data_IF_250593588926
#
_entry.id   IF_250593588926
#
_cell.length_a   1.000
_cell.length_b   1.000
_cell.length_c   1.000
_cell.angle_alpha   90.00
_cell.angle_beta   90.00
_cell.angle_gamma   90.00
#
_symmetry.space_group_name_H-M   'P 1'
#
loop_
_entity.id
_entity.type
_entity.pdbx_description
1 polymer ?
#
# COMPACT_ATOMS: atom_id res chain seq x y z
N UNK A 1 -11.63 -33.18 -13.96
CA UNK A 1 -10.47 -32.54 -13.18
C UNK A 1 -10.78 -32.15 -11.75
N UNK A 2 -11.15 -31.01 -11.37
CA UNK A 2 -11.46 -30.26 -10.22
C UNK A 2 -11.75 -31.25 -9.29
N UNK A 3 -13.34 -32.02 -9.58
CA UNK A 3 -13.73 -32.76 -8.51
C UNK A 3 -12.47 -33.87 -8.06
N UNK A 4 -12.26 -35.07 -9.60
CA UNK A 4 -11.09 -35.82 -8.40
C UNK A 4 -10.01 -35.30 -7.71
N UNK A 5 -9.39 -34.17 -7.50
CA UNK A 5 -8.43 -33.54 -7.05
C UNK A 5 -8.95 -33.37 -5.78
N UNK A 6 -10.14 -32.32 -5.46
CA UNK A 6 -10.65 -32.52 -4.16
C UNK A 6 -11.02 -33.75 -3.56
N UNK A 7 -11.83 -34.45 -4.66
CA UNK A 7 -12.27 -36.24 -3.28
C UNK A 7 -11.22 -37.09 -2.96
N UNK A 8 -10.09 -36.82 -4.01
CA UNK A 8 -9.29 -38.41 -3.85
C UNK A 8 -7.61 -37.82 -3.79
N UNK A 9 -7.94 -36.85 -4.08
CA UNK A 9 -6.43 -35.76 -3.72
C UNK A 9 -6.48 -34.94 -2.21
N UNK A 10 -7.35 -34.69 -2.24
CA UNK A 10 -7.72 -34.09 -0.84
C UNK A 10 -7.23 -32.50 -1.04
N UNK A 11 -7.58 -31.90 -2.35
CA UNK A 11 -6.83 -30.35 -2.69
C UNK A 11 -7.90 -29.54 -1.70
N UNK A 12 -7.02 -28.56 -0.94
CA UNK A 12 -7.96 -27.50 -0.97
C UNK A 12 -8.28 -26.69 -1.49
N UNK A 13 -9.72 -26.68 -1.51
CA UNK A 13 -10.81 -25.69 -2.70
C UNK A 13 -10.63 -24.27 -2.36
N UNK A 14 -10.13 -23.85 -1.10
CA UNK A 14 -9.75 -22.51 -0.70
C UNK A 14 -8.34 -22.10 -1.32
N UNK A 15 -7.19 -23.12 -1.26
CA UNK A 15 -5.59 -22.48 -1.33
C UNK A 15 -5.54 -22.30 -2.68
N UNK A 16 -4.96 -21.25 -3.18
CA UNK A 16 -4.61 -20.21 -4.30
C UNK A 16 -3.05 -21.26 -4.52
N UNK A 17 -3.30 -21.40 -5.95
CA UNK A 17 -2.38 -21.44 -7.03
C UNK A 17 -0.74 -20.81 -6.94
N UNK A 18 0.28 -20.73 -7.14
CA UNK A 18 1.33 -19.80 -7.49
C UNK A 18 0.72 -18.19 -7.73
N UNK A 19 -0.38 -18.15 -8.60
CA UNK A 19 -0.95 -16.70 -9.27
C UNK A 19 -1.89 -16.27 -7.90
N UNK A 20 -2.10 -17.21 -7.16
CA UNK A 20 -3.22 -16.87 -5.50
C UNK A 20 -4.92 -17.07 -6.12
N UNK A 21 -5.11 -17.45 -7.50
CA UNK A 21 -6.08 -18.77 -7.74
C UNK A 21 -6.81 -19.23 -7.34
N UNK A 22 -7.71 -19.35 -6.69
CA UNK A 22 -7.87 -20.87 -6.01
C UNK A 22 -9.40 -21.53 -6.99
N UNK A 23 -9.79 -22.44 -6.71
CA UNK A 23 -10.36 -23.60 -7.24
C UNK A 23 -11.53 -22.85 -7.91
N UNK A 24 -12.38 -22.57 -6.17
CA UNK A 24 -13.62 -21.76 -6.24
C UNK A 24 -13.03 -20.85 -7.33
N UNK A 25 -12.67 -19.67 -7.30
CA UNK A 25 -12.25 -18.17 -8.45
C UNK A 25 -12.29 -18.63 -9.67
N UNK A 26 -11.70 -19.66 -10.02
CA UNK A 26 -12.17 -20.33 -11.32
C UNK A 26 -13.12 -20.70 -11.91
N UNK A 27 -13.86 -21.27 -10.72
CA UNK A 27 -15.06 -21.57 -11.22
C UNK A 27 -16.12 -20.49 -11.16
N UNK A 28 -16.10 -19.51 -10.51
CA UNK A 28 -16.57 -17.99 -10.40
C UNK A 28 -16.57 -17.77 -11.64
N UNK A 29 -15.15 -17.36 -11.93
CA UNK A 29 -15.04 -16.64 -12.79
C UNK A 29 -15.82 -17.13 -14.35
N UNK A 30 -15.62 -18.80 -14.43
CA UNK A 30 -15.66 -19.46 -15.63
C UNK A 30 -17.51 -19.38 -15.90
N UNK A 31 -17.95 -18.75 -14.84
CA UNK A 31 -19.56 -19.26 -14.42
C UNK A 31 -20.35 -20.80 -14.52
N UNK A 32 -19.47 -21.40 -13.95
CA UNK A 32 -19.44 -22.89 -13.79
C UNK A 32 -20.73 -23.36 -12.57
N UNK A 33 -22.01 -22.79 -12.72
CA UNK A 33 -22.47 -23.35 -11.74
C UNK A 33 -22.67 -24.25 -10.53
N UNK A 34 -22.07 -25.32 -11.86
CA UNK A 34 -22.10 -27.07 -11.08
C UNK A 34 -20.98 -27.01 -9.98
N UNK A 35 -20.02 -26.17 -10.31
CA UNK A 35 -19.09 -26.70 -9.93
C UNK A 35 -18.72 -25.69 -8.45
N UNK A 36 -19.13 -24.41 -8.42
CA UNK A 36 -20.04 -23.61 -7.85
C UNK A 36 -20.88 -23.96 -5.93
N UNK A 37 -22.42 -24.63 -6.97
CA UNK A 37 -22.40 -25.52 -5.90
C UNK A 37 -22.59 -26.91 -5.16
N UNK A 38 -21.18 -27.22 -6.24
CA UNK A 38 -20.54 -28.92 -5.65
C UNK A 38 -19.45 -27.66 -4.24
N UNK A 39 -18.92 -26.62 -4.48
CA UNK A 39 -18.10 -26.31 -3.14
C UNK A 39 -18.95 -25.91 -2.16
N UNK A 40 -20.04 -25.15 -2.29
CA UNK A 40 -20.83 -24.94 -1.55
C UNK A 40 -21.11 -25.55 -0.67
N UNK A 41 -22.00 -27.00 -1.23
CA UNK A 41 -22.25 -28.26 -0.57
C UNK A 41 -20.89 -28.47 0.39
N UNK A 42 -19.97 -28.73 0.14
CA UNK A 42 -18.43 -29.07 0.15
C UNK A 42 -18.20 -28.34 1.78
N UNK A 43 -18.23 -26.66 1.83
CA UNK A 43 -17.64 -26.12 2.74
C UNK A 43 -18.56 -25.28 3.20
N UNK A 44 -19.76 -25.40 3.34
CA UNK A 44 -20.97 -24.91 4.02
C UNK A 44 -20.90 -22.99 3.85
N UNK A 45 -20.22 -22.41 2.77
CA UNK A 45 -19.68 -21.22 2.43
C UNK A 45 -20.66 -20.92 1.20
N UNK A 46 -21.29 -19.97 1.25
CA UNK A 46 -21.81 -18.85 0.08
C UNK A 46 -20.76 -18.05 -0.14
N UNK A 47 -19.98 -18.17 -0.82
CA UNK A 47 -18.75 -17.57 -1.47
C UNK A 47 -19.73 -16.10 -1.74
N UNK A 48 -20.78 -15.68 -2.19
CA UNK A 48 -21.55 -14.67 -2.66
C UNK A 48 -21.16 -13.83 -2.74
N UNK A 49 -20.32 -12.67 -3.08
CA UNK A 49 -20.08 -11.13 -2.49
C UNK A 49 -19.28 -10.94 -2.15
N UNK A 50 -18.23 -12.52 -1.63
CA UNK A 50 -16.85 -12.52 -0.91
C UNK A 50 -16.01 -12.49 -1.75
N UNK A 51 -14.60 -12.02 -1.12
CA UNK A 51 -13.61 -11.86 -1.79
C UNK A 51 -12.05 -12.66 -0.83
N UNK A 52 -11.20 -13.09 -1.27
CA UNK A 52 -10.14 -13.77 -0.78
C UNK A 52 -8.83 -12.75 -0.92
N UNK A 53 -8.49 -12.27 0.49
CA UNK A 53 -6.67 -11.75 0.68
C UNK A 53 -5.58 -13.40 0.59
N UNK A 54 -4.57 -12.81 -0.05
CA UNK A 54 -4.10 -11.58 -1.00
C UNK A 54 -5.13 -11.27 -2.36
N UNK A 55 -5.63 -10.23 -2.48
CA UNK A 55 -6.48 -9.89 -3.64
C UNK A 55 -5.31 -9.29 -4.67
N UNK A 56 -3.69 -9.45 -4.50
CA UNK A 56 -2.72 -9.41 -5.13
C UNK A 56 -1.73 -10.30 -4.80
N UNK A 57 -1.16 -10.99 -5.69
CA UNK A 57 -0.07 -12.17 -5.24
C UNK A 57 1.05 -11.68 -5.73
N UNK A 58 2.46 -12.05 -5.48
CA UNK A 58 3.63 -11.41 -6.15
C UNK A 58 4.48 -9.97 -5.17
N UNK A 59 4.75 -9.82 -6.09
CA UNK A 59 6.20 -8.41 -5.51
C UNK A 59 5.05 -7.38 -5.60
N UNK A 60 3.93 -7.25 -4.64
CA UNK A 60 3.65 -5.49 -4.72
C UNK A 60 3.57 -5.38 -3.06
N UNK A 61 4.63 -5.54 -2.71
CA UNK A 61 4.25 -4.56 -1.30
C UNK A 61 3.92 -3.56 -1.04
N UNK A 62 4.17 -2.88 0.12
CA UNK A 62 3.82 -1.37 0.49
C UNK A 62 2.57 -0.52 -0.63
N UNK A 63 1.22 -1.48 -0.77
CA UNK A 63 0.30 -0.47 -1.22
C UNK A 63 -0.10 0.61 -0.84
N UNK A 64 0.01 1.78 -1.83
CA UNK A 64 -0.79 2.94 -1.41
C UNK A 64 -1.93 3.17 -2.62
N UNK A 65 -3.15 3.43 -1.94
CA UNK A 65 -4.55 3.82 -3.28
C UNK A 65 -5.05 5.25 -3.03
N UNK A 66 -5.58 5.73 -3.99
CA UNK A 66 -6.10 6.82 -4.00
C UNK A 66 -7.43 6.10 -4.95
N UNK A 67 -8.95 6.95 -4.43
CA UNK A 67 -9.94 6.95 -4.99
C UNK A 67 -10.03 8.47 -6.20
N UNK A 68 -10.75 8.44 -6.94
CA UNK A 68 -10.87 9.31 -8.55
C UNK A 68 -12.24 8.99 -9.06
N UNK A 69 -13.22 9.38 -8.62
CA UNK A 69 -14.69 9.06 -8.85
C UNK A 69 -14.88 7.43 -8.77
N UNK A 70 -14.99 7.14 -9.74
CA UNK A 70 -15.20 5.68 -9.53
C UNK A 70 -14.02 4.72 -9.95
N UNK A 71 -12.96 5.30 -9.69
CA UNK A 71 -12.03 4.60 -9.69
C UNK A 71 -10.91 4.42 -9.17
N UNK A 72 -10.52 3.52 -8.46
CA UNK A 72 -9.33 3.19 -7.37
C UNK A 72 -7.76 3.04 -8.48
N UNK A 73 -6.55 3.90 -7.58
CA UNK A 73 -4.94 3.65 -8.42
C UNK A 73 -4.32 3.53 -7.33
N UNK A 74 -3.41 2.28 -7.15
CA UNK A 74 -2.62 2.15 -6.49
C UNK A 74 -1.18 1.68 -6.80
N UNK A 75 -0.23 1.91 -6.21
CA UNK A 75 1.35 1.78 -6.29
C UNK A 75 1.48 1.25 -5.05
N UNK A 76 2.92 0.29 -5.85
CA UNK A 76 3.65 -0.71 -4.63
C UNK A 76 5.21 -0.49 -5.08
N UNK A 77 5.61 -0.88 -3.96
CA UNK A 77 7.31 -0.67 -3.94
C UNK A 77 8.07 -1.54 -5.43
N UNK A 78 9.01 -0.78 -5.90
CA UNK A 78 9.53 -1.63 -7.20
C UNK A 78 10.68 -2.03 -6.99
N UNK A 79 11.59 -1.50 -5.85
CA UNK A 79 12.91 -1.68 -5.13
C UNK A 79 13.56 -1.42 -6.74
N UNK A 80 14.44 -2.51 -7.75
CA UNK A 80 15.49 -2.37 -8.19
C UNK A 80 14.96 -2.87 -9.56
N UNK A 81 13.56 -3.23 -9.85
CA UNK A 81 12.92 -3.27 -10.51
C UNK A 81 12.80 -2.33 -11.97
N UNK A 82 12.77 -2.93 -13.19
CA UNK A 82 12.15 -1.80 -14.42
C UNK A 82 11.22 -2.32 -15.16
N UNK A 83 10.39 -0.93 -15.11
CA UNK A 83 10.13 -0.14 -14.86
C UNK A 83 9.41 0.25 -13.64
N UNK A 84 9.86 1.68 -12.90
CA UNK A 84 9.65 1.62 -11.14
C UNK A 84 8.27 1.92 -11.14
N UNK A 85 7.81 1.72 -10.07
CA UNK A 85 6.89 2.02 -9.41
C UNK A 85 5.52 1.58 -9.96
N UNK A 86 5.13 0.67 -10.04
CA UNK A 86 4.20 0.01 -10.91
C UNK A 86 2.69 0.86 -10.32
N UNK A 87 1.78 1.65 -11.67
CA UNK A 87 0.24 2.19 -11.08
C UNK A 87 -0.41 0.93 -11.56
N UNK A 88 -1.59 0.78 -10.41
CA UNK A 88 -2.72 0.22 -11.22
C UNK A 88 -3.95 0.20 -10.71
N UNK A 89 -4.54 0.07 -11.67
CA UNK A 89 -6.27 0.88 -11.75
C UNK A 89 -7.15 -0.77 -11.28
N UNK A 90 -8.52 0.01 -10.50
CA UNK A 90 -9.25 -1.20 -10.49
C UNK A 90 -10.92 -0.40 -10.08
N UNK A 91 -12.05 -1.20 -10.26
CA UNK A 91 -13.06 -0.25 -10.44
C UNK A 91 -14.19 -1.31 -9.27
N UNK A 92 -13.35 -2.47 -8.63
CA UNK A 92 -13.91 -2.91 -7.39
C UNK A 92 -13.06 -3.33 -6.33
N UNK A 93 -11.75 -2.79 -6.33
CA UNK A 93 -10.81 -2.94 -5.29
C UNK A 93 -10.23 -4.25 -5.49
N UNK A 94 -10.87 -5.66 -5.78
CA UNK A 94 -10.72 -6.78 -6.49
C UNK A 94 -9.78 -7.13 -7.28
N UNK A 95 -9.88 -6.63 -8.82
CA UNK A 95 -9.97 -7.14 -10.18
C UNK A 95 -8.53 -6.18 -10.28
N UNK A 96 -7.30 -6.03 -10.33
CA UNK A 96 -6.43 -4.74 -10.69
C UNK A 96 -5.33 -4.85 -11.85
N UNK A 97 -4.71 -4.41 -12.59
CA UNK A 97 -4.61 -4.18 -13.72
C UNK A 97 -3.38 -2.83 -13.45
N UNK A 98 -2.25 -3.28 -14.31
CA UNK A 98 -1.23 -2.16 -14.30
C UNK A 98 -1.26 -1.42 -15.75
N UNK A 99 -1.47 -0.36 -15.57
CA UNK A 99 -1.89 0.86 -16.50
C UNK A 99 -0.72 1.30 -16.61
N UNK A 100 0.38 1.67 -16.13
CA UNK A 100 1.13 2.56 -16.24
C UNK A 100 2.66 2.40 -15.16
N UNK A 101 3.53 3.00 -15.00
CA UNK A 101 4.55 3.13 -14.12
C UNK A 101 5.02 4.18 -13.70
N UNK A 102 4.97 4.89 -12.23
CA UNK A 102 6.16 6.34 -12.15
C UNK A 102 6.81 6.76 -13.28
N UNK A 103 7.85 5.62 -13.32
CA UNK A 103 9.23 6.31 -13.61
C UNK A 103 9.47 5.20 -14.70
N UNK A 104 9.67 5.55 -15.81
CA UNK A 104 9.81 4.69 -17.20
C UNK A 104 11.04 4.92 -18.04
N UNK A 105 11.82 6.43 -17.77
CA UNK A 105 13.38 6.59 -18.30
C UNK A 105 13.96 6.21 -17.56
N UNK A 106 14.95 4.75 -18.03
CA UNK A 106 15.86 4.43 -17.07
C UNK A 106 17.10 5.28 -16.13
N UNK A 107 17.40 6.51 -17.42
CA UNK A 107 18.03 7.46 -16.81
C UNK A 107 17.29 8.17 -15.70
N UNK A 108 16.01 8.57 -15.22
CA UNK A 108 16.05 8.94 -14.19
C UNK A 108 15.61 7.90 -13.23
N UNK A 109 15.64 6.57 -13.47
CA UNK A 109 15.06 5.39 -12.41
C UNK A 109 16.60 5.24 -11.88
N UNK A 110 18.00 5.38 -12.67
CA UNK A 110 19.15 5.94 -11.40
C UNK A 110 19.34 4.24 -11.12
N UNK A 111 19.13 3.10 -11.68
CA UNK A 111 19.08 1.61 -10.48
C UNK A 111 20.48 0.54 -11.09
N UNK A 112 21.16 1.90 -11.98
CA UNK A 112 22.41 0.81 -12.24
C UNK A 112 22.99 1.28 -10.75
N UNK A 113 24.48 0.18 -10.78
CA UNK A 113 24.82 -0.48 -9.37
C UNK A 113 24.48 -0.38 -7.82
N UNK A 114 23.25 -0.33 -8.03
CA UNK A 114 22.51 -0.86 -6.67
C UNK A 114 22.47 -2.08 -6.37
N UNK A 115 22.61 -2.23 -5.01
CA UNK A 115 22.47 -3.74 -4.60
C UNK A 115 20.68 -4.36 -4.59
N UNK A 116 21.26 -5.54 -4.32
CA UNK A 116 19.71 -5.83 -4.09
C UNK A 116 18.71 -5.59 -3.30
N UNK A 117 17.41 -5.21 -2.94
CA UNK A 117 16.85 -4.70 -1.96
C UNK A 117 17.04 -3.16 -1.97
N UNK A 118 17.94 -2.37 -2.90
CA UNK A 118 17.49 -1.04 -3.34
C UNK A 118 16.40 -0.57 -4.02
N UNK A 119 16.66 0.83 -4.36
CA UNK A 119 15.96 1.66 -5.21
C UNK A 119 14.84 2.29 -4.77
N UNK A 120 13.35 1.71 -5.24
CA UNK A 120 12.25 2.35 -4.66
C UNK A 120 11.48 1.32 -4.09
N UNK A 121 11.37 2.66 -2.33
CA UNK A 121 10.48 1.48 -1.63
C UNK A 121 9.46 2.71 -0.96
N UNK A 122 8.45 2.01 -0.74
CA UNK A 122 6.87 2.16 0.03
C UNK A 122 7.16 3.40 -0.55
N UNK A 123 5.75 3.51 -1.97
CA UNK A 123 5.16 5.01 -2.70
C UNK A 123 4.03 5.22 -1.95
N UNK A 124 3.85 6.35 -2.42
CA UNK A 124 2.37 6.95 -2.16
C UNK A 124 1.85 7.32 -3.60
N UNK A 125 0.33 7.38 -2.85
CA UNK A 125 -0.25 7.78 -4.81
C UNK A 125 -1.17 8.77 -4.01
N UNK A 126 -1.17 10.20 -4.63
CA UNK A 126 -2.35 10.83 -4.30
C UNK A 126 -3.10 11.67 -4.90
N UNK A 127 -4.53 12.42 -5.07
CA UNK A 127 -4.77 12.90 -5.74
C UNK A 127 -5.31 14.27 -5.74
N UNK A 128 -4.80 15.53 -5.78
CA UNK A 128 -5.68 17.25 -5.81
C UNK A 128 -5.39 17.94 -7.30
N UNK A 129 -6.44 18.99 -7.22
CA UNK A 129 -6.81 19.66 -8.42
C UNK A 129 -6.53 18.80 -9.61
N UNK A 130 -7.29 17.81 -9.82
CA UNK A 130 -6.75 17.48 -11.42
C UNK A 130 -5.02 16.63 -11.27
N UNK A 131 -4.31 16.57 -10.75
CA UNK A 131 -3.22 15.83 -11.05
C UNK A 131 -3.04 14.92 -9.84
N UNK A 132 -2.61 13.84 -10.35
CA UNK A 132 -1.81 12.54 -9.28
C UNK A 132 -0.11 13.07 -9.09
N UNK A 133 -0.27 12.64 -7.93
CA UNK A 133 1.57 12.84 -7.03
C UNK A 133 1.58 11.66 -6.72
N UNK A 134 3.27 10.83 -7.39
CA UNK A 134 3.57 9.68 -6.79
C UNK A 134 4.81 9.84 -6.01
N UNK A 135 4.86 9.63 -4.96
CA UNK A 135 6.43 9.93 -4.03
C UNK A 135 6.79 8.67 -3.45
N UNK A 136 8.44 8.25 -3.27
CA UNK A 136 8.92 7.04 -2.76
C UNK A 136 10.34 7.55 -1.93
N UNK A 137 10.46 6.89 -1.60
CA UNK A 137 11.68 6.45 -1.26
C UNK A 137 12.59 6.20 -2.01
N UNK A 138 13.61 6.94 -2.31
CA UNK A 138 14.99 6.38 -3.36
C UNK A 138 16.11 5.91 -2.47
N UNK A 139 16.03 4.84 -2.16
CA UNK A 139 17.05 3.92 -1.34
C UNK A 139 18.66 3.72 -2.55
N UNK A 140 19.48 4.24 -1.58
CA UNK A 140 20.64 4.03 -2.43
C UNK A 140 21.74 3.05 -1.29
N UNK A 141 22.84 2.06 -2.10
CA UNK A 141 23.74 1.49 -1.08
C UNK A 141 24.31 2.14 0.08
N UNK A 142 25.04 1.80 1.16
CA UNK A 142 25.03 2.40 2.64
C UNK A 142 26.23 2.60 2.31
N UNK A 143 27.05 3.12 1.32
CA UNK A 143 28.58 3.37 0.98
C UNK A 143 28.73 4.94 1.22
N UNK A 144 27.73 5.75 1.46
CA UNK A 144 27.82 7.25 1.68
C UNK A 144 27.08 8.04 3.08
N UNK A 145 26.84 8.91 3.28
CA UNK A 145 26.10 9.47 4.21
C UNK A 145 24.77 10.04 4.00
N UNK A 146 24.89 10.06 2.65
CA UNK A 146 23.31 10.15 2.30
C UNK A 146 22.65 9.14 0.99
N UNK A 147 22.03 8.03 2.02
CA UNK A 147 21.92 6.99 0.80
C UNK A 147 19.82 6.89 1.17
N UNK A 148 19.46 7.54 1.16
CA UNK A 148 17.82 7.83 1.19
C UNK A 148 17.61 9.12 0.94
N UNK A 149 16.47 9.28 -0.13
CA UNK A 149 16.09 10.47 -0.84
C UNK A 149 14.76 10.46 -0.97
N UNK A 150 13.63 11.34 -0.99
CA UNK A 150 12.40 11.10 -1.51
C UNK A 150 12.24 11.64 -2.35
N UNK A 151 11.57 11.37 -3.59
CA UNK A 151 11.14 11.47 -4.94
C UNK A 151 9.41 11.99 -5.07
N UNK A 152 9.07 13.11 -5.63
CA UNK A 152 8.35 13.36 -6.45
C UNK A 152 7.85 13.07 -7.57
N UNK A 153 6.99 12.79 -8.39
CA UNK A 153 7.29 12.89 -10.10
C UNK A 153 4.86 13.02 -9.76
N UNK A 154 4.64 13.82 -10.83
CA UNK A 154 3.25 14.14 -11.07
C UNK A 154 2.69 13.99 -12.67
N UNK A 155 1.67 13.83 -12.74
CA UNK A 155 1.26 13.87 -14.10
C UNK A 155 -0.34 13.84 -13.82
N UNK A 156 -1.15 14.34 -15.10
CA UNK A 156 -2.52 14.74 -14.88
C UNK A 156 -3.32 13.61 -15.62
N UNK A 157 -3.00 12.29 -15.55
CA UNK A 157 -3.32 11.02 -16.01
C UNK A 157 -2.82 9.94 -15.42
N UNK A 158 -3.50 9.15 -14.32
CA UNK A 158 -2.91 7.94 -13.73
C UNK A 158 -2.07 7.03 -14.18
N UNK A 159 -1.80 6.48 -15.58
CA UNK A 159 -1.12 5.88 -16.30
C UNK A 159 0.08 6.63 -16.89
N UNK A 160 0.22 7.98 -16.27
CA UNK A 160 1.32 8.96 -16.82
C UNK A 160 1.42 9.32 -18.26
N UNK A 161 2.11 10.09 -19.14
CA UNK A 161 3.71 10.06 -18.45
C UNK A 161 3.45 10.97 -16.98
N UNK A 162 4.18 10.65 -16.48
CA UNK A 162 4.79 11.34 -15.24
C UNK A 162 6.15 12.02 -15.20
N UNK A 163 6.22 13.15 -14.59
CA UNK A 163 7.44 14.43 -14.93
C UNK A 163 8.55 13.79 -14.02
N UNK A 164 9.60 14.24 -14.39
CA UNK A 164 10.80 13.78 -13.56
C UNK A 164 10.97 13.93 -12.70
N UNK A 165 11.59 12.94 -11.53
CA UNK A 165 11.45 12.68 -10.38
C UNK A 165 11.90 14.25 -9.98
N UNK A 166 11.35 15.01 -8.79
CA UNK A 166 12.22 16.12 -7.75
C UNK A 166 12.58 15.47 -6.82
N UNK A 167 13.26 15.92 -6.44
CA UNK A 167 14.13 15.38 -5.21
C UNK A 167 13.79 15.93 -3.71
N UNK A 168 13.46 15.59 -2.88
CA UNK A 168 13.44 16.56 -1.68
C UNK A 168 14.44 15.79 -0.68
N UNK A 169 15.31 16.15 -0.12
CA UNK A 169 16.29 15.72 0.64
C UNK A 169 16.31 16.12 2.30
N UNK A 170 15.20 15.18 2.51
CA UNK A 170 14.81 14.17 3.58
C UNK A 170 15.25 13.49 4.03
N UNK A 171 15.70 13.13 5.55
CA UNK A 171 16.33 11.84 5.44
C UNK A 171 15.35 10.81 6.17
N UNK A 172 14.76 9.74 5.45
CA UNK A 172 13.53 8.96 6.20
C UNK A 172 13.27 7.93 4.77
N UNK A 173 12.04 7.44 5.74
CA UNK A 173 11.38 6.60 4.31
C UNK A 173 10.00 6.57 4.73
N UNK A 174 9.65 6.58 3.49
CA UNK A 174 7.42 5.98 2.90
C UNK A 174 7.15 7.17 3.25
N UNK A 175 7.67 8.03 2.14
CA UNK A 175 7.12 9.27 2.34
C UNK A 175 5.34 9.39 1.89
N UNK A 176 4.53 9.68 2.30
CA UNK A 176 3.30 10.13 1.60
C UNK A 176 3.03 11.66 1.67
N UNK A 177 1.73 11.98 0.85
CA UNK A 177 1.45 13.90 0.36
C UNK A 177 0.07 13.86 0.74
N UNK A 178 -0.13 14.53 1.93
CA UNK A 178 -1.68 15.24 2.25
C UNK A 178 -1.72 16.71 2.09
N UNK A 179 -2.88 16.56 1.22
CA UNK A 179 -3.42 17.85 0.53
C UNK A 179 -4.76 18.46 1.66
N UNK A 180 -4.37 19.54 1.70
CA UNK A 180 -5.52 20.18 2.53
C UNK A 180 -5.35 22.00 2.01
N UNK A 181 -6.51 22.62 1.65
CA UNK A 181 -6.72 23.80 1.24
C UNK A 181 -5.95 24.55 0.67
N UNK A 182 -5.04 24.01 -0.69
CA UNK A 182 -3.91 24.22 -1.37
C UNK A 182 -2.91 23.82 -1.00
N UNK A 183 -2.74 23.77 0.15
CA UNK A 183 -0.99 23.14 0.89
C UNK A 183 -0.85 21.71 0.53
N UNK A 184 -0.03 21.64 0.55
CA UNK A 184 0.59 19.93 0.73
C UNK A 184 1.73 20.05 1.47
N UNK A 185 1.46 18.94 1.99
CA UNK A 185 2.24 18.36 3.16
C UNK A 185 3.03 16.86 2.56
N UNK A 186 4.56 16.46 3.36
CA UNK A 186 5.12 15.28 3.31
C UNK A 186 5.35 15.15 4.35
N UNK A 187 4.68 13.51 4.66
CA UNK A 187 5.21 12.96 5.75
C UNK A 187 5.70 12.04 5.70
N UNK A 188 6.76 11.47 6.44
CA UNK A 188 8.18 10.57 6.62
C UNK A 188 7.91 10.16 8.12
N UNK A 189 8.41 8.57 8.01
CA UNK A 189 9.31 8.17 9.42
C UNK A 189 10.38 9.08 9.88
N UNK A 190 11.10 9.28 10.75
CA UNK A 190 10.65 8.11 12.22
C UNK A 190 9.99 8.53 12.53
N UNK A 191 9.10 7.73 13.20
CA UNK A 191 7.62 8.17 13.92
C UNK A 191 6.80 9.01 12.53
N UNK A 192 5.66 10.05 12.44
CA UNK A 192 5.39 10.46 11.59
C UNK A 192 5.88 11.86 11.60
N UNK A 193 6.98 12.32 10.86
CA UNK A 193 7.24 13.89 10.69
C UNK A 193 6.10 14.21 10.00
N UNK A 194 6.14 15.52 9.73
CA UNK A 194 5.63 16.58 8.66
C UNK A 194 6.56 17.79 8.15
N UNK A 195 6.23 17.66 7.15
CA UNK A 195 7.08 18.94 6.43
C UNK A 195 6.01 19.44 5.37
N UNK A 196 6.20 21.00 5.17
CA UNK A 196 5.48 21.51 3.96
C UNK A 196 5.97 21.42 2.52
N UNK A 197 5.43 21.08 1.65
CA UNK A 197 6.02 21.30 0.35
C UNK A 197 5.20 23.03 -0.38
N UNK A 198 6.11 22.87 -1.61
CA UNK A 198 5.55 24.35 -2.33
C UNK A 198 4.29 23.86 -3.17
N UNK A 199 3.99 24.48 -3.91
CA UNK A 199 2.34 24.17 -4.90
C UNK A 199 2.57 23.15 -5.88
N UNK A 200 3.59 23.07 -6.40
CA UNK A 200 3.63 21.58 -7.28
C UNK A 200 4.73 20.96 -6.61
N UNK A 201 4.80 20.61 -5.50
CA UNK A 201 5.40 19.46 -4.66
C UNK A 201 6.85 19.02 -5.27
N UNK A 202 7.18 19.74 -5.48
CA UNK A 202 8.64 19.70 -6.36
C UNK A 202 9.90 20.02 -5.07
N UNK A 203 9.59 20.78 -4.05
CA UNK A 203 10.22 21.40 -3.30
C UNK A 203 9.72 21.59 -1.55
N UNK A 204 10.95 21.73 -0.71
CA UNK A 204 10.47 21.09 1.02
C UNK A 204 10.51 22.91 1.20
N UNK A 205 9.63 23.77 1.52
CA UNK A 205 9.11 24.74 2.07
C UNK A 205 9.68 25.32 3.53
N UNK A 206 9.39 24.23 4.78
CA UNK A 206 9.19 24.22 5.74
C UNK A 206 10.16 23.07 6.35
N UNK A 207 10.75 22.95 7.60
CA UNK A 207 11.41 21.79 8.75
C UNK A 207 10.53 20.82 8.65
N UNK A 208 10.87 19.85 8.66
CA UNK A 208 10.52 18.93 9.30
C UNK A 208 9.80 18.50 10.54
N UNK A 209 8.57 18.73 11.22
CA UNK A 209 8.23 18.27 12.52
C UNK A 209 7.32 17.22 12.82
N UNK A 210 8.46 16.55 13.78
CA UNK A 210 7.24 15.20 14.41
C UNK A 210 6.23 15.66 15.32
N UNK A 211 5.36 14.36 14.29
CA UNK A 211 3.51 14.64 14.79
C UNK A 211 3.55 13.31 16.41
N UNK A 212 4.28 12.17 15.96
CA UNK A 212 3.62 11.36 16.61
C UNK A 212 4.61 10.08 16.62
N UNK A 213 5.08 9.64 17.19
CA UNK A 213 6.27 8.48 17.79
C UNK A 213 5.66 7.15 17.67
N UNK A 214 4.29 6.91 17.34
CA UNK A 214 3.91 5.37 17.43
C UNK A 214 2.91 5.29 18.69
N UNK A 215 2.42 4.03 18.60
CA UNK A 215 1.56 3.66 19.82
C UNK A 215 2.69 2.79 20.23
N UNK A 216 3.65 1.51 19.89
CA UNK A 216 4.19 0.94 20.85
C UNK A 216 5.54 1.55 20.65
N UNK A 217 6.12 2.51 19.77
CA UNK A 217 7.56 3.11 19.40
C UNK A 217 8.34 2.07 19.25
N UNK A 218 8.13 1.26 18.07
CA UNK A 218 8.91 -0.12 17.20
C UNK A 218 8.89 0.39 16.28
N UNK A 219 10.21 1.04 15.40
CA UNK A 219 10.04 1.00 13.63
C UNK A 219 8.72 1.57 13.29
N UNK A 220 7.64 2.94 13.93
CA UNK A 220 6.65 3.53 13.32
C UNK A 220 7.27 4.17 12.11
N UNK A 221 6.68 3.76 10.58
CA UNK A 221 6.52 3.68 9.43
C UNK A 221 5.55 4.07 8.62
N UNK A 222 5.62 4.03 7.26
CA UNK A 222 4.12 4.11 6.41
C UNK A 222 3.45 5.40 6.83
N UNK A 223 3.51 6.39 7.68
CA UNK A 223 2.30 7.46 7.93
C UNK A 223 1.44 7.95 6.71
N UNK A 224 0.41 7.29 7.04
CA UNK A 224 -0.98 8.36 6.50
C UNK A 224 -1.85 9.21 6.88
N UNK A 225 -2.27 10.31 6.52
CA UNK A 225 -2.97 11.04 7.06
C UNK A 225 -4.46 10.95 6.02
N UNK A 226 -5.65 10.90 7.11
CA UNK A 226 -6.94 11.33 6.61
C UNK A 226 -7.66 11.74 7.41
N UNK A 227 -8.62 13.07 6.74
CA UNK A 227 -9.04 13.78 8.10
C UNK A 227 -10.71 13.51 7.28
N UNK A 228 -11.44 13.46 8.47
CA UNK A 228 -12.68 12.76 8.20
C UNK A 228 -13.32 13.40 9.74
N UNK A 229 -14.83 14.19 9.48
CA UNK A 229 -15.35 14.55 11.13
C UNK A 229 -14.41 15.84 11.59
N UNK A 230 -14.14 16.18 10.85
CA UNK A 230 -12.97 17.36 11.77
C UNK A 230 -11.65 16.96 12.94
N UNK A 231 -11.85 15.85 12.67
CA UNK A 231 -10.17 15.16 12.68
C UNK A 231 -9.45 14.60 11.85
N UNK A 232 -8.21 14.34 12.17
CA UNK A 232 -7.01 14.05 11.41
C UNK A 232 -6.38 12.77 12.07
N UNK A 233 -6.66 11.75 11.49
CA UNK A 233 -6.36 10.18 11.37
C UNK A 233 -5.28 10.39 10.77
N UNK A 234 -4.28 9.90 11.61
CA UNK A 234 -2.79 8.93 11.29
C UNK A 234 -2.94 7.92 11.33
N UNK A 235 -2.34 7.00 9.93
CA UNK A 235 -2.03 5.52 10.72
C UNK A 235 -0.64 5.34 10.10
N UNK A 236 -0.43 4.40 10.93
CA UNK A 236 1.04 4.15 10.95
C UNK A 236 0.98 2.88 10.90
N UNK A 237 2.51 1.94 10.11
CA UNK A 237 2.67 0.69 10.37
C UNK A 237 4.04 0.24 11.63
N UNK A 238 3.85 -0.13 12.63
CA UNK A 238 4.74 -0.91 13.40
C UNK A 238 5.10 -1.94 13.69
N UNK A 239 6.46 -2.29 14.25
CA UNK A 239 6.67 -3.55 14.50
C UNK A 239 7.84 -3.89 13.17
N UNK A 240 7.97 -3.36 12.08
CA UNK A 240 8.94 -4.05 10.88
C UNK A 240 8.22 -4.79 10.20
N UNK A 241 8.87 -4.77 9.22
CA UNK A 241 8.27 -6.11 8.00
C UNK A 241 8.25 -7.72 8.67
N UNK A 242 8.25 -7.90 9.72
CA UNK A 242 8.33 -9.24 10.84
C UNK A 242 6.98 -9.59 11.21
N UNK A 243 7.25 -10.55 11.77
CA UNK A 243 6.07 -11.47 12.39
C UNK A 243 5.37 -10.00 13.36
N UNK A 244 5.71 -9.15 13.89
CA UNK A 244 4.69 -8.25 14.46
C UNK A 244 4.37 -7.02 14.33
N UNK A 245 4.52 -7.03 12.52
CA UNK A 245 3.97 -6.17 12.01
C UNK A 245 2.28 -5.93 11.81
N UNK A 246 2.29 -4.67 12.26
CA UNK A 246 0.37 -4.24 12.53
C UNK A 246 0.89 -2.90 12.36
N UNK A 247 -0.87 -2.30 12.16
CA UNK A 247 -1.32 -1.26 11.90
C UNK A 247 -1.98 -0.52 12.83
N UNK A 248 -1.58 0.74 13.33
CA UNK A 248 -1.91 1.70 14.65
C UNK A 248 -2.28 2.81 13.99
N UNK A 249 -3.46 3.27 14.37
CA UNK A 249 -3.68 4.85 14.15
C UNK A 249 -4.15 5.55 15.54
N UNK A 250 -4.14 7.18 15.21
CA UNK A 250 -3.87 8.27 16.07
C UNK A 250 -4.31 9.34 15.26
N UNK A 251 -5.11 10.03 16.39
CA UNK A 251 -5.79 11.48 16.11
C UNK A 251 -5.28 12.34 16.47
N UNK A 252 -5.87 13.42 15.86
CA UNK A 252 -5.74 15.27 16.33
C UNK A 252 -7.33 16.20 15.27
N UNK A 253 -7.39 17.05 16.86
CA UNK A 253 -8.12 17.84 15.97
C UNK A 253 -7.36 19.03 15.35
N UNK A 254 -6.16 19.09 15.08
CA UNK A 254 -5.35 19.92 14.66
C UNK A 254 -4.14 19.03 13.60
N UNK A 255 -3.91 19.52 12.87
CA UNK A 255 -2.81 19.25 11.52
C UNK A 255 -1.45 18.88 11.90
N UNK A 256 -1.12 19.87 13.48
CA UNK A 256 -0.31 19.75 13.84
C UNK A 256 -0.33 19.66 15.13
N UNK A 257 -1.13 19.41 15.74
CA UNK A 257 -1.58 19.17 17.11
C UNK A 257 -1.32 17.89 17.92
N UNK A 258 -1.57 17.88 18.84
CA UNK A 258 -0.98 16.50 19.78
C UNK A 258 -1.98 15.08 19.38
N UNK A 259 -1.68 14.13 18.81
CA UNK A 259 -1.97 13.32 18.67
C UNK A 259 -2.35 11.78 19.80
N UNK A 260 -3.65 11.40 19.63
CA UNK A 260 -3.56 10.51 21.07
C UNK A 260 -4.25 9.43 20.29
N UNK A 261 -3.64 8.24 20.89
CA UNK A 261 -3.59 7.08 20.12
C UNK A 261 -5.12 6.31 20.24
N UNK A 262 -5.56 5.41 19.43
CA UNK A 262 -6.82 4.67 19.67
C UNK A 262 -6.69 3.49 20.70
N UNK A 263 -7.73 3.50 21.50
CA UNK A 263 -7.48 2.17 22.49
C UNK A 263 -7.58 0.96 21.97
N UNK A 264 -7.84 0.68 20.50
CA UNK A 264 -8.01 -0.56 20.34
C UNK A 264 -7.04 -0.71 19.19
N UNK A 265 -5.80 -0.12 19.21
CA UNK A 265 -4.68 -0.57 18.93
C UNK A 265 -3.95 -1.52 19.36
N UNK A 266 -3.09 -2.54 18.14
CA UNK A 266 -3.38 -2.36 16.90
C UNK A 266 -4.80 -2.14 16.31
N UNK A 267 -5.34 -1.72 15.17
CA UNK A 267 -6.42 -1.86 14.46
C UNK A 267 -6.67 -3.07 13.98
N UNK A 268 -5.50 -3.67 12.96
CA UNK A 268 -5.11 -4.80 12.02
C UNK A 268 -3.29 -5.45 12.47
N UNK A 269 -3.43 -6.80 12.79
CA UNK A 269 -2.59 -7.53 13.04
C UNK A 269 -2.79 -8.78 12.93
N UNK A 270 -1.73 -9.74 11.92
CA UNK A 270 -2.05 -11.35 12.34
C UNK A 270 -2.01 -11.86 13.79
N UNK A 271 -2.37 -12.52 14.78
CA UNK A 271 -2.14 -12.90 16.18
C UNK A 271 -2.29 -14.40 15.78
N UNK A 272 -2.62 -15.25 14.52
CA UNK A 272 -2.22 -16.82 14.69
C UNK A 272 -1.15 -16.90 13.55
N UNK A 273 -0.11 -17.54 14.51
CA UNK A 273 0.83 -17.94 13.74
C UNK A 273 1.01 -19.17 12.38
N UNK A 274 -0.28 -19.47 12.92
CA UNK A 274 -0.40 -21.22 11.79
C UNK A 274 -0.78 -20.29 10.91
N UNK A 275 -1.75 -19.31 11.04
CA UNK A 275 -2.36 -18.26 9.17
C UNK A 275 -0.93 -18.62 8.21
N UNK A 276 -1.80 -18.83 6.65
CA UNK A 276 -0.84 -18.79 5.91
C UNK A 276 -0.77 -17.28 5.69
N UNK A 277 -1.79 -16.12 5.80
CA UNK A 277 -1.18 -14.43 5.98
C UNK A 277 -0.76 -14.30 7.26
N UNK A 278 0.38 -13.77 6.71
CA UNK A 278 1.01 -13.09 7.94
C UNK A 278 1.86 -11.70 7.83
N UNK A 279 1.97 -11.00 8.52
CA UNK A 279 3.27 -9.93 8.86
C UNK A 279 2.15 -8.40 8.42
N UNK A 280 1.30 -8.89 8.44
CA UNK A 280 0.22 -7.59 7.90
C UNK A 280 0.37 -6.66 8.21
N UNK A 281 0.70 -5.44 7.43
CA UNK A 281 0.90 -4.12 8.20
C UNK A 281 1.42 -3.13 6.84
N UNK A 282 1.49 -1.88 7.26
CA UNK A 282 1.66 -1.18 6.29
C UNK A 282 0.74 -0.60 5.15
N UNK A 283 -0.67 0.06 5.65
CA UNK A 283 -2.05 0.15 5.04
C UNK A 283 -2.16 1.27 4.75
N UNK A 284 -3.10 1.67 3.98
CA UNK A 284 -3.26 2.79 3.81
C UNK A 284 -5.30 2.62 3.24
N UNK A 285 -6.01 3.67 4.45
CA UNK A 285 -7.42 3.43 3.97
C UNK A 285 -8.00 3.79 2.42
N UNK A 286 -9.04 3.71 2.11
CA UNK A 286 -9.89 4.57 1.20
C UNK A 286 -11.16 4.30 1.21
N UNK A 287 -12.18 4.96 0.97
CA UNK A 287 -13.43 5.08 1.12
C UNK A 287 -14.11 4.95 -0.65
N UNK A 288 -15.07 4.21 -0.59
CA UNK A 288 -15.73 3.71 -1.80
C UNK A 288 -17.28 4.99 -1.99
N UNK A 289 -17.25 4.96 -3.16
CA UNK A 289 -18.45 5.49 -3.87
C UNK A 289 -20.14 5.55 -2.67
N UNK A 290 -20.37 4.21 -2.31
CA UNK A 290 -21.56 4.32 -1.30
C UNK A 290 -20.80 4.81 -0.20
N UNK A 291 -20.03 5.14 0.16
CA UNK A 291 -19.34 5.70 1.82
C UNK A 291 -18.57 4.50 2.75
N UNK A 292 -18.48 3.00 2.32
CA UNK A 292 -18.01 1.84 3.02
C UNK A 292 -16.63 2.14 2.83
N UNK A 293 -15.65 1.46 4.25
CA UNK A 293 -13.97 2.06 4.02
C UNK A 293 -13.56 0.90 4.27
N UNK A 294 -12.41 0.78 3.29
CA UNK A 294 -11.48 -0.81 3.09
C UNK A 294 -9.91 -0.03 3.40
N UNK A 295 -9.05 -1.00 3.61
CA UNK A 295 -7.81 -0.61 3.30
C UNK A 295 -7.15 -1.22 2.37
N UNK A 296 -5.98 -1.02 1.98
CA UNK A 296 -4.54 -1.81 1.51
C UNK A 296 -4.35 -1.94 2.19
N UNK A 297 -3.14 -3.27 2.35
CA UNK A 297 -2.10 -3.74 2.81
C UNK A 297 -0.85 -4.62 2.18
N UNK A 298 0.14 -4.68 3.26
CA UNK A 298 1.08 -5.23 2.60
C UNK A 298 0.65 -6.71 3.72
N UNK A 299 1.17 -8.25 2.97
CA UNK A 299 1.46 -8.83 3.90
C UNK A 299 2.34 -9.97 3.29
N UNK A 300 2.90 -11.15 4.44
CA UNK A 300 3.84 -11.87 3.52
C UNK A 300 2.77 -13.59 3.63
N UNK A 301 2.87 -14.12 2.77
CA UNK A 301 2.45 -15.64 2.31
C UNK A 301 3.58 -16.44 2.91
N UNK A 302 3.07 -17.32 4.12
CA UNK A 302 4.42 -18.24 4.71
C UNK A 302 4.33 -19.27 3.45
N UNK A 303 5.49 -19.69 3.29
CA UNK A 303 5.70 -20.85 2.07
C UNK A 303 6.64 -22.02 2.81
N UNK A 304 5.95 -23.23 2.62
CA UNK A 304 5.91 -24.48 3.64
C UNK A 304 6.42 -24.34 5.00
N UNK A 305 6.72 -25.27 5.72
CA UNK A 305 6.72 -25.29 7.19
C UNK A 305 8.37 -24.43 7.83
#
# INVERSE_FOLDING_TARGET
MNRYLVEKVGMDITAGDGKCVTPYQIAYERKDGKLLSYYKERTGASYEGMYHNPIRCGMFPDPSIVRVGEDYYMVNSSFIFFPCIPVSHSRDLIHWEIIGHAITDPQWAALDELEGGRGYWAPDISYDNGKFYVTATYRLNDTGTVYRKQIVVSSDRPEGPYSKPAVIDEDGIDPSIFHENGRHYMLLNRGARILELNDDCTKQISEAKLLYYGDQKRAPEGPHLLKKDGWYYLFEAEGGTGPGHRITVSRSRELKGIYEPCPYNPIMRQNNPDEIIQRCGHGKPVQTQNGQWYMVYLCGRKIGD
#
